data_IF_808462997647
#
_entry.id   IF_808462997647
#
_cell.length_a   1.000
_cell.length_b   1.000
_cell.length_c   1.000
_cell.angle_alpha   90.00
_cell.angle_beta   90.00
_cell.angle_gamma   90.00
#
_symmetry.space_group_name_H-M   'P 1'
#
loop_
_entity.id
_entity.type
_entity.pdbx_description
1 polymer ?
#
# COMPACT_ATOMS: atom_id res chain seq x y z
N UNK A 1 -6.74 2.83 39.08
CA UNK A 1 -7.68 3.59 38.42
C UNK A 1 -7.15 3.29 36.99
N UNK A 2 -7.53 2.57 35.78
CA UNK A 2 -7.46 2.11 34.22
C UNK A 2 -8.01 3.88 33.62
N UNK A 3 -7.49 4.27 32.47
CA UNK A 3 -7.70 4.92 31.53
C UNK A 3 -9.53 4.83 31.05
N UNK A 4 -9.62 3.35 31.04
CA UNK A 4 -10.78 2.87 29.62
C UNK A 4 -12.13 4.19 29.97
N UNK A 5 -12.35 4.21 31.66
CA UNK A 5 -13.60 4.75 31.88
C UNK A 5 -13.58 6.64 31.17
N UNK A 6 -12.07 6.82 31.60
CA UNK A 6 -11.51 8.40 30.60
C UNK A 6 -12.08 8.52 29.39
N UNK A 7 -11.76 7.29 28.49
CA UNK A 7 -12.28 7.67 27.10
C UNK A 7 -13.25 7.92 26.63
N UNK A 8 -13.93 9.25 25.88
CA UNK A 8 -14.93 9.46 25.51
C UNK A 8 -15.03 9.50 24.26
N UNK A 9 -14.13 9.72 23.12
CA UNK A 9 -14.23 9.00 21.68
C UNK A 9 -12.47 8.60 21.52
N UNK A 10 -12.38 8.09 20.17
CA UNK A 10 -11.69 7.38 19.61
C UNK A 10 -11.56 7.59 18.38
N UNK A 11 -10.31 8.74 17.88
CA UNK A 11 -9.96 8.87 16.81
C UNK A 11 -9.35 8.40 15.36
N UNK A 12 -9.91 7.29 14.46
CA UNK A 12 -9.29 6.40 13.77
C UNK A 12 -9.22 6.09 12.47
N UNK A 13 -8.20 5.62 11.99
CA UNK A 13 -8.27 5.43 10.08
C UNK A 13 -9.47 4.66 9.89
N UNK A 14 -9.54 4.44 8.43
CA UNK A 14 -11.54 3.79 8.38
C UNK A 14 -10.45 2.16 8.12
N UNK A 15 -9.35 1.76 8.15
CA UNK A 15 -9.34 0.52 8.39
C UNK A 15 -9.89 -0.70 9.00
N UNK A 16 -10.13 -1.69 8.21
CA UNK A 16 -11.51 -2.60 8.64
C UNK A 16 -11.34 -2.89 9.84
N UNK A 17 -10.20 -3.09 10.49
CA UNK A 17 -9.30 -3.88 11.74
C UNK A 17 -9.56 -2.86 12.99
N UNK A 18 -9.68 -1.54 12.68
CA UNK A 18 -10.40 -0.87 13.46
C UNK A 18 -11.31 -0.65 13.98
N UNK A 19 -12.26 -1.38 13.23
CA UNK A 19 -13.82 -1.93 13.53
C UNK A 19 -13.72 -3.27 14.67
N UNK A 20 -13.27 -3.48 14.06
CA UNK A 20 -13.61 -5.19 15.41
C UNK A 20 -12.47 -4.37 16.84
N UNK A 21 -11.47 -3.43 16.83
CA UNK A 21 -10.97 -3.04 18.01
C UNK A 21 -11.83 -1.94 19.11
N UNK A 22 -12.73 -1.19 17.95
CA UNK A 22 -13.55 -0.88 19.01
C UNK A 22 -14.60 -1.44 19.51
N UNK A 23 -15.00 -2.07 18.70
CA UNK A 23 -16.08 -3.26 18.87
C UNK A 23 -15.88 -3.68 20.54
N UNK A 24 -14.19 -4.79 20.60
CA UNK A 24 -14.06 -5.04 22.08
C UNK A 24 -13.69 -3.69 22.75
N UNK A 25 -13.29 -2.82 22.81
CA UNK A 25 -12.78 -1.57 23.38
C UNK A 25 -14.28 -1.31 24.37
N UNK A 26 -15.31 -1.41 23.77
CA UNK A 26 -16.82 -0.79 24.24
C UNK A 26 -17.47 -1.98 24.76
N UNK A 27 -17.21 -3.13 24.55
CA UNK A 27 -17.06 -4.47 25.96
C UNK A 27 -16.26 -3.95 27.13
N UNK A 28 -15.30 -3.75 27.25
CA UNK A 28 -14.55 -3.43 28.33
C UNK A 28 -14.42 -2.05 28.65
N UNK A 29 -15.40 -0.90 27.98
CA UNK A 29 -15.42 0.27 28.82
C UNK A 29 -16.86 -0.17 29.75
N UNK A 30 -18.06 -1.05 28.85
CA UNK A 30 -19.35 -1.63 29.24
C UNK A 30 -19.34 -2.14 31.14
N UNK A 31 -17.81 -2.76 31.29
CA UNK A 31 -17.44 -3.26 32.53
C UNK A 31 -17.05 -2.46 33.78
N UNK A 32 -16.96 -0.66 33.36
CA UNK A 32 -16.67 0.08 34.07
C UNK A 32 -18.25 0.85 34.52
N UNK A 33 -17.90 0.98 36.10
CA UNK A 33 -19.28 1.57 36.74
C UNK A 33 -18.92 3.54 36.03
N UNK A 34 -20.19 3.93 35.49
CA UNK A 34 -20.25 5.16 35.89
C UNK A 34 -19.99 6.20 36.74
N UNK A 35 -19.22 7.26 36.96
CA UNK A 35 -19.70 7.80 38.27
C UNK A 35 -20.69 9.39 37.89
N UNK A 36 -20.48 9.90 38.92
CA UNK A 36 -21.01 11.34 38.95
C UNK A 36 -20.16 12.17 37.89
N UNK A 37 -18.88 11.97 38.35
CA UNK A 37 -17.75 12.61 37.67
C UNK A 37 -17.69 12.18 36.10
N UNK A 38 -17.76 10.98 35.68
CA UNK A 38 -17.78 10.49 34.69
C UNK A 38 -18.89 9.98 34.44
N UNK A 39 -20.11 10.56 34.06
CA UNK A 39 -21.25 10.01 33.54
C UNK A 39 -22.25 9.19 32.02
N UNK A 40 -20.81 9.05 31.84
CA UNK A 40 -20.69 8.50 30.19
C UNK A 40 -19.79 7.12 30.19
N UNK A 41 -20.01 6.32 29.32
CA UNK A 41 -19.19 5.22 28.50
C UNK A 41 -19.06 5.47 27.55
N UNK A 42 -18.08 5.14 27.27
CA UNK A 42 -17.67 4.76 25.25
C UNK A 42 -19.01 3.62 24.75
N UNK A 43 -19.14 4.41 23.71
CA UNK A 43 -19.86 3.42 23.08
C UNK A 43 -19.44 3.87 21.79
N UNK A 44 -19.28 3.06 20.76
CA UNK A 44 -19.01 2.93 19.24
C UNK A 44 -19.80 4.12 18.27
N UNK A 45 -21.09 4.22 18.53
CA UNK A 45 -21.98 4.50 17.36
C UNK A 45 -21.61 6.13 18.62
N UNK A 46 -21.26 6.45 19.20
CA UNK A 46 -21.19 8.03 19.87
C UNK A 46 -19.61 8.58 19.86
N UNK A 47 -18.68 7.78 20.00
CA UNK A 47 -17.05 7.65 20.30
C UNK A 47 -16.34 7.26 19.09
N UNK A 48 -17.30 6.62 18.02
CA UNK A 48 -16.13 6.30 17.35
C UNK A 48 -15.84 7.32 16.26
N UNK A 49 -14.70 8.37 15.78
CA UNK A 49 -14.65 9.33 15.22
C UNK A 49 -13.55 9.07 13.55
N UNK A 50 -14.31 8.74 12.89
CA UNK A 50 -13.15 8.48 11.34
C UNK A 50 -11.72 9.73 10.81
N UNK A 51 -11.43 9.49 10.38
CA UNK A 51 -10.19 10.37 9.87
C UNK A 51 -10.46 11.20 8.62
N UNK A 52 -10.78 12.62 8.95
CA UNK A 52 -11.28 13.24 8.36
C UNK A 52 -11.06 13.32 6.49
N UNK A 53 -9.15 13.50 6.88
CA UNK A 53 -8.80 13.21 5.52
C UNK A 53 -9.09 11.87 4.64
N UNK A 54 -9.26 10.83 5.76
CA UNK A 54 -9.58 9.89 5.10
C UNK A 54 -11.11 9.82 4.30
N UNK A 55 -11.96 10.54 5.14
CA UNK A 55 -13.13 10.91 4.10
C UNK A 55 -13.07 11.64 3.36
N UNK A 56 -12.86 12.94 3.24
CA UNK A 56 -12.33 13.50 2.02
C UNK A 56 -11.72 12.41 0.68
N UNK A 57 -10.99 11.65 0.97
CA UNK A 57 -10.28 11.24 -0.12
C UNK A 57 -11.29 9.94 -0.37
N UNK A 58 -11.89 9.53 0.10
CA UNK A 58 -13.53 8.79 0.00
C UNK A 58 -14.15 9.50 -0.94
N UNK A 59 -14.49 10.23 -0.49
CA UNK A 59 -15.92 11.60 -1.21
C UNK A 59 -15.52 12.21 -2.61
N UNK A 60 -14.05 12.02 -2.78
CA UNK A 60 -13.10 12.74 -4.02
C UNK A 60 -12.81 11.59 -4.92
N UNK A 61 -12.87 10.35 -4.67
CA UNK A 61 -13.00 9.21 -5.47
C UNK A 61 -14.16 8.90 -6.12
N UNK A 62 -14.98 9.17 -4.88
CA UNK A 62 -16.96 8.77 -5.33
C UNK A 62 -17.39 9.83 -6.49
N UNK A 63 -16.55 11.02 -5.91
CA UNK A 63 -17.27 11.98 -6.95
C UNK A 63 -16.76 12.14 -8.23
N UNK A 64 -15.12 11.86 -8.42
CA UNK A 64 -14.69 11.55 -9.49
C UNK A 64 -14.67 10.38 -10.19
N UNK A 65 -15.67 9.35 -9.56
CA UNK A 65 -16.16 8.44 -10.27
C UNK A 65 -17.54 8.46 -11.11
N UNK A 66 -18.15 9.42 -10.49
CA UNK A 66 -19.48 9.84 -11.20
C UNK A 66 -19.48 10.84 -12.48
N UNK A 67 -18.17 11.31 -12.01
CA UNK A 67 -18.54 12.05 -12.85
C UNK A 67 -16.81 11.49 -14.18
N UNK A 68 -17.56 10.38 -14.33
CA UNK A 68 -16.35 9.81 -15.39
C UNK A 68 -14.83 10.48 -15.24
N UNK A 69 -14.37 11.25 -14.54
CA UNK A 69 -13.13 11.63 -14.17
C UNK A 69 -12.29 10.58 -13.59
N UNK A 70 -12.90 9.99 -13.04
CA UNK A 70 -12.37 8.87 -12.27
C UNK A 70 -10.90 8.33 -13.16
N UNK A 71 -9.43 8.47 -12.22
CA UNK A 71 -8.25 7.75 -12.58
C UNK A 71 -9.24 6.39 -13.45
N UNK A 72 -8.72 5.93 -14.14
CA UNK A 72 -8.66 4.59 -15.03
C UNK A 72 -8.42 3.71 -14.68
N UNK A 73 -9.30 2.65 -13.66
CA UNK A 73 -8.98 1.98 -13.47
C UNK A 73 -8.25 0.55 -13.74
N UNK A 74 -7.57 0.88 -14.76
CA UNK A 74 -6.62 -0.01 -15.54
C UNK A 74 -5.10 0.14 -14.63
N UNK A 75 -5.23 1.79 -13.61
CA UNK A 75 -3.76 1.28 -13.11
C UNK A 75 -3.79 -0.18 -11.85
N UNK A 76 -4.75 -0.66 -11.96
CA UNK A 76 -4.53 -1.44 -10.63
C UNK A 76 -5.47 -2.82 -11.24
N UNK A 77 -6.29 -2.82 -12.64
CA UNK A 77 -6.54 -3.94 -13.07
C UNK A 77 -5.71 -5.44 -13.63
N UNK A 78 -4.36 -5.40 -13.93
CA UNK A 78 -3.25 -6.12 -14.10
C UNK A 78 -2.48 -6.74 -12.07
N UNK A 79 -3.50 -6.42 -11.37
CA UNK A 79 -3.06 -7.00 -9.89
C UNK A 79 -3.58 -8.65 -10.38
N UNK A 80 -4.61 -8.88 -10.70
CA UNK A 80 -5.27 -10.12 -10.71
C UNK A 80 -4.76 -11.28 -11.78
N UNK A 81 -4.31 -10.52 -12.82
CA UNK A 81 -4.13 -11.49 -13.71
C UNK A 81 -2.79 -11.85 -14.71
N UNK A 82 -2.55 -13.19 -14.85
CA UNK A 82 -1.33 -12.87 -15.75
C UNK A 82 -1.27 -12.81 -17.19
N UNK A 83 -0.49 -11.88 -17.70
CA UNK A 83 -0.32 -11.78 -19.01
C UNK A 83 -1.38 -10.48 -19.56
N UNK A 84 -1.88 -9.64 -18.59
CA UNK A 84 -2.42 -8.67 -18.50
C UNK A 84 -1.84 -7.00 -18.50
N UNK A 85 -0.44 -7.36 -18.68
CA UNK A 85 0.39 -6.20 -18.30
C UNK A 85 0.63 -5.42 -19.53
N UNK A 86 -0.15 -4.99 -20.21
CA UNK A 86 0.17 -4.26 -21.40
C UNK A 86 0.60 -3.13 -21.10
N UNK A 87 1.12 -2.45 -21.84
CA UNK A 87 1.39 -1.13 -21.42
C UNK A 87 1.52 -0.01 -22.75
N UNK A 88 0.15 0.97 -22.65
CA UNK A 88 -0.36 1.31 -23.92
C UNK A 88 1.26 2.27 -23.99
N UNK A 89 1.00 1.97 -25.90
CA UNK A 89 2.30 2.73 -26.60
C UNK A 89 1.41 3.55 -27.49
N UNK A 90 1.91 4.88 -26.46
CA UNK A 90 1.59 6.47 -27.28
C UNK A 90 2.74 7.55 -26.56
N UNK A 91 3.78 8.15 -27.49
CA UNK A 91 4.29 8.97 -27.64
C UNK A 91 4.67 9.84 -26.87
N UNK A 92 5.70 10.35 -26.26
CA UNK A 92 7.05 10.63 -25.44
C UNK A 92 6.37 12.16 -24.64
N UNK A 93 5.49 11.68 -23.42
CA UNK A 93 6.03 12.95 -22.55
C UNK A 93 6.36 12.38 -21.04
N UNK A 94 7.69 13.26 -20.35
CA UNK A 94 7.84 12.49 -19.30
C UNK A 94 7.04 12.53 -18.02
N UNK A 95 5.79 12.35 -17.78
CA UNK A 95 4.64 12.38 -17.07
C UNK A 95 3.94 10.91 -17.91
N UNK A 96 4.38 10.43 -18.98
CA UNK A 96 4.13 9.19 -19.15
C UNK A 96 5.43 8.14 -18.75
N UNK A 97 6.46 8.85 -18.65
CA UNK A 97 7.40 7.66 -18.70
C UNK A 97 7.39 7.35 -17.54
N UNK A 98 7.16 8.65 -16.43
CA UNK A 98 7.21 8.39 -14.58
C UNK A 98 6.04 7.38 -14.12
N UNK A 99 4.81 7.63 -15.56
CA UNK A 99 3.40 7.02 -14.81
C UNK A 99 4.00 5.57 -15.67
N UNK A 100 4.94 4.97 -16.51
CA UNK A 100 4.97 3.51 -16.89
C UNK A 100 5.78 3.12 -16.11
N UNK A 101 6.52 3.71 -15.90
CA UNK A 101 7.81 3.25 -14.81
C UNK A 101 7.57 2.97 -13.46
N UNK A 102 6.69 3.57 -12.66
CA UNK A 102 5.70 3.13 -11.53
C UNK A 102 4.92 2.22 -12.08
N UNK A 103 4.12 1.95 -12.99
CA UNK A 103 3.26 0.60 -13.22
C UNK A 103 3.85 -0.47 -13.47
N UNK A 104 5.29 -0.42 -13.89
CA UNK A 104 5.93 -1.81 -13.75
C UNK A 104 6.72 -2.00 -12.85
N UNK A 105 7.25 -0.68 -11.72
CA UNK A 105 7.39 -1.41 -10.32
C UNK A 105 6.23 -1.65 -9.64
N UNK A 106 5.03 -1.19 -9.33
CA UNK A 106 3.90 -1.91 -8.84
C UNK A 106 3.89 -3.22 -9.26
N UNK A 107 3.91 -3.63 -10.57
CA UNK A 107 3.80 -4.76 -11.03
C UNK A 107 5.00 -6.49 -10.24
N UNK A 108 6.10 -5.34 -10.67
CA UNK A 108 7.54 -5.72 -9.98
C UNK A 108 7.04 -6.41 -8.64
N UNK A 109 6.93 -5.68 -7.71
CA UNK A 109 6.82 -5.70 -6.43
C UNK A 109 5.36 -6.79 -5.99
N UNK A 110 4.75 -6.47 -6.93
CA UNK A 110 3.53 -7.79 -6.59
C UNK A 110 3.99 -9.06 -6.44
N UNK A 111 4.83 -9.40 -7.94
CA UNK A 111 5.45 -10.66 -7.87
C UNK A 111 6.31 -11.04 -7.21
N UNK A 112 7.38 -10.22 -6.56
CA UNK A 112 8.83 -10.45 -5.07
C UNK A 112 7.90 -10.10 -4.41
N UNK A 113 6.69 -10.32 -4.13
CA UNK A 113 5.91 -10.02 -2.15
C UNK A 113 5.23 -11.06 -2.24
N UNK A 114 4.55 -11.06 -3.26
CA UNK A 114 2.82 -12.45 -3.19
C UNK A 114 3.67 -13.72 -3.92
N UNK A 115 4.82 -14.21 -4.34
CA UNK A 115 4.67 -14.89 -5.03
C UNK A 115 6.30 -15.76 -4.05
N UNK A 116 5.85 -17.01 -3.80
CA UNK A 116 6.46 -17.77 -2.62
C UNK A 116 7.79 -17.83 -3.39
N UNK A 117 8.74 -18.27 -4.21
CA UNK A 117 9.48 -18.39 -4.87
C UNK A 117 10.68 -17.43 -5.10
N UNK A 118 9.42 -15.98 -5.37
CA UNK A 118 10.62 -14.82 -5.37
C UNK A 118 11.02 -14.27 -4.06
N UNK A 119 9.99 -14.59 -3.52
CA UNK A 119 10.17 -14.06 -2.37
C UNK A 119 11.18 -14.47 -1.44
N UNK A 120 11.59 -15.83 -1.43
CA UNK A 120 12.77 -16.56 -1.06
C UNK A 120 13.53 -16.51 -1.59
N UNK A 121 13.60 -16.09 -2.87
CA UNK A 121 14.85 -16.00 -3.57
C UNK A 121 15.45 -14.36 -3.00
N UNK A 122 14.40 -13.70 -2.92
CA UNK A 122 15.10 -12.02 -2.42
C UNK A 122 15.52 -11.83 -0.95
N UNK A 123 15.14 -12.54 -0.49
CA UNK A 123 15.23 -12.78 1.10
C UNK A 123 16.81 -13.27 0.93
N UNK A 124 17.00 -14.31 0.61
CA UNK A 124 18.10 -15.28 0.45
C UNK A 124 19.22 -14.02 -0.42
N UNK A 125 18.78 -13.70 -1.67
CA UNK A 125 19.75 -12.57 -2.16
C UNK A 125 20.40 -10.75 -1.03
N UNK A 126 19.00 -10.58 -0.44
CA UNK A 126 19.66 -9.35 0.40
C UNK A 126 20.25 -9.99 1.54
N UNK A 127 20.38 -11.03 2.08
CA UNK A 127 21.23 -11.66 2.78
C UNK A 127 22.62 -11.81 2.25
N UNK A 128 23.01 -12.37 0.92
CA UNK A 128 23.77 -12.56 0.39
C UNK A 128 24.41 -10.92 0.08
N UNK A 129 23.76 -10.57 -0.18
CA UNK A 129 24.16 -8.43 -0.25
C UNK A 129 24.47 -8.04 0.48
N UNK A 130 24.55 -8.51 2.42
CA UNK A 130 24.71 -8.41 3.36
C UNK A 130 23.65 -7.23 4.23
N UNK A 131 22.78 -7.01 3.24
CA UNK A 131 21.69 -6.17 3.43
C UNK A 131 20.28 -6.72 4.42
N UNK A 132 19.85 -5.49 5.08
CA UNK A 132 19.02 -5.93 6.31
C UNK A 132 17.66 -6.52 5.71
N UNK A 133 16.91 -7.57 6.01
CA UNK A 133 15.73 -7.98 5.72
C UNK A 133 14.68 -6.90 5.34
N UNK A 134 13.93 -6.39 4.19
CA UNK A 134 13.27 -5.79 4.26
C UNK A 134 12.31 -5.93 3.53
N UNK A 135 10.72 -5.97 3.79
CA UNK A 135 9.67 -5.93 3.13
C UNK A 135 9.29 -5.06 1.96
N UNK A 136 8.97 -5.67 1.09
CA UNK A 136 8.25 -4.36 -0.68
C UNK A 136 6.82 -3.91 0.12
N UNK A 137 6.38 -2.94 0.09
CA UNK A 137 5.61 -2.35 0.62
C UNK A 137 4.75 -2.15 -1.02
N UNK A 138 3.14 -2.65 -0.43
CA UNK A 138 2.61 -2.33 -2.09
C UNK A 138 1.91 -1.00 -1.93
N UNK A 139 2.04 -0.31 -3.20
CA UNK A 139 1.43 1.08 -3.67
C UNK A 139 0.13 0.95 -3.14
N UNK A 140 -0.83 2.03 -1.93
CA UNK A 140 -2.16 1.64 -1.19
C UNK A 140 -2.63 3.08 -2.16
N UNK A 141 -3.48 3.52 -3.11
CA UNK A 141 -3.87 4.25 -3.35
C UNK A 141 -4.63 5.56 -1.86
N UNK A 142 -4.99 4.78 -1.07
CA UNK A 142 -5.46 5.55 0.43
C UNK A 142 -4.85 6.11 1.45
N UNK A 143 -3.52 5.70 1.15
CA UNK A 143 -1.96 5.94 1.95
C UNK A 143 -1.60 7.12 1.14
N UNK A 144 -1.57 8.07 1.57
CA UNK A 144 -0.42 9.30 0.79
C UNK A 144 0.91 9.24 0.69
N UNK A 145 1.70 8.81 1.30
CA UNK A 145 2.49 8.46 1.56
C UNK A 145 3.09 6.98 0.94
N UNK A 146 2.36 5.94 0.41
CA UNK A 146 2.67 4.53 -0.14
C UNK A 146 3.81 4.18 -1.29
N UNK A 147 3.54 5.58 -2.16
CA UNK A 147 4.20 5.41 -3.43
C UNK A 147 6.19 5.65 -2.84
N UNK A 148 6.06 6.58 -2.09
CA UNK A 148 7.30 7.10 -1.79
C UNK A 148 8.01 5.86 -0.70
N UNK A 149 7.52 4.83 -0.21
CA UNK A 149 7.72 4.07 0.68
C UNK A 149 7.77 2.83 -0.41
N UNK A 150 7.24 2.69 -1.47
CA UNK A 150 7.02 1.73 -2.27
C UNK A 150 8.48 1.78 -3.30
N UNK A 151 8.65 3.08 -3.36
CA UNK A 151 10.08 3.41 -4.15
C UNK A 151 11.02 2.99 -3.39
N UNK A 152 11.34 3.97 -2.14
CA UNK A 152 12.66 3.91 -1.31
C UNK A 152 12.66 2.57 -1.05
N UNK A 153 11.88 1.91 -0.88
CA UNK A 153 12.25 0.37 -0.44
C UNK A 153 13.20 0.00 -1.78
N UNK A 154 12.25 0.11 -2.95
CA UNK A 154 13.12 -0.84 -4.38
C UNK A 154 14.29 -0.13 -4.18
N UNK A 155 14.88 1.00 -4.17
CA UNK A 155 15.75 1.66 -4.40
C UNK A 155 16.92 0.77 -3.52
N UNK A 156 16.56 0.67 -2.49
CA UNK A 156 17.57 -0.12 -1.29
C UNK A 156 17.60 -1.68 -1.49
N UNK A 157 16.69 -2.40 -2.34
CA UNK A 157 17.11 -3.50 -3.02
C UNK A 157 17.19 -3.62 -4.44
N UNK A 158 18.18 -2.51 -4.94
CA UNK A 158 18.22 -2.74 -6.49
C UNK A 158 19.48 -3.84 -6.76
N UNK A 159 19.97 -4.04 -5.81
CA UNK A 159 21.42 -4.85 -6.24
C UNK A 159 21.16 -6.41 -6.18
N UNK A 160 19.82 -6.98 -5.07
CA UNK A 160 19.39 -8.32 -4.91
C UNK A 160 18.24 -8.42 -6.16
N UNK A 161 17.32 -7.58 -6.27
CA UNK A 161 16.19 -7.27 -7.59
C UNK A 161 17.05 -7.52 -8.55
N UNK A 162 17.91 -7.12 -9.46
CA UNK A 162 19.01 -7.31 -10.60
C UNK A 162 19.50 -8.65 -10.26
N UNK A 163 19.78 -8.96 -9.39
CA UNK A 163 20.85 -10.55 -9.49
C UNK A 163 19.54 -11.24 -9.68
N UNK A 164 18.44 -11.45 -9.08
CA UNK A 164 17.38 -12.34 -9.11
C UNK A 164 16.92 -12.52 -10.26
N UNK A 165 16.57 -11.28 -11.14
CA UNK A 165 16.33 -10.92 -12.90
C UNK A 165 17.49 -11.11 -13.16
N UNK A 166 18.39 -11.44 -13.53
CA UNK A 166 19.66 -11.72 -13.87
C UNK A 166 20.01 -13.64 -13.89
N UNK A 167 19.68 -14.13 -12.75
CA UNK A 167 20.12 -15.41 -12.79
C UNK A 167 18.46 -16.35 -12.74
N UNK A 168 17.25 -15.92 -12.61
CA UNK A 168 16.65 -16.46 -12.85
C UNK A 168 15.92 -16.29 -14.34
N UNK A 169 15.83 -17.83 -15.25
CA UNK A 169 15.03 -17.74 -16.10
C UNK A 169 14.19 -16.68 -16.25
N UNK A 170 13.35 -15.61 -17.08
CA UNK A 170 12.19 -14.59 -16.50
C UNK A 170 11.21 -15.96 -16.87
N UNK A 171 10.38 -15.53 -15.71
CA UNK A 171 9.06 -16.21 -15.92
C UNK A 171 8.15 -15.64 -17.34
N UNK A 172 7.53 -15.94 -18.11
CA UNK A 172 6.98 -15.15 -19.18
C UNK A 172 6.01 -13.74 -18.47
N UNK A 173 5.84 -13.90 -17.27
CA UNK A 173 5.16 -13.01 -16.38
C UNK A 173 6.33 -11.24 -16.39
N UNK A 174 7.15 -12.05 -15.78
CA UNK A 174 8.16 -10.84 -15.65
C UNK A 174 8.74 -10.31 -17.17
N UNK A 175 8.90 -10.74 -17.93
CA UNK A 175 9.70 -10.30 -19.22
C UNK A 175 8.62 -8.73 -19.69
N UNK A 176 7.64 -8.66 -19.54
CA UNK A 176 6.78 -7.55 -20.10
C UNK A 176 7.07 -6.38 -19.01
N UNK A 177 7.79 -6.71 -17.99
CA UNK A 177 7.63 -5.91 -16.76
C UNK A 177 9.22 -5.70 -16.18
N UNK A 178 10.12 -6.05 -16.61
CA UNK A 178 11.65 -5.87 -16.43
C UNK A 178 11.68 -4.36 -16.23
N UNK A 179 12.66 -4.36 -15.02
CA UNK A 179 13.18 -3.30 -15.00
C UNK A 179 14.35 -2.21 -15.58
N UNK A 180 14.49 -1.78 -16.83
CA UNK A 180 15.28 -1.16 -17.30
C UNK A 180 16.14 -0.29 -16.89
N UNK A 181 17.59 -0.32 -17.22
CA UNK A 181 18.20 0.82 -16.92
C UNK A 181 17.75 2.40 -16.70
N UNK A 182 17.27 2.58 -17.48
CA UNK A 182 16.42 4.24 -17.67
C UNK A 182 15.15 3.90 -16.48
N UNK A 183 14.89 2.73 -16.39
CA UNK A 183 13.52 2.52 -15.57
C UNK A 183 14.17 3.25 -13.99
N UNK A 184 15.35 2.53 -13.59
CA UNK A 184 15.96 2.80 -12.54
C UNK A 184 16.29 4.48 -12.47
N UNK A 185 17.38 4.74 -13.46
CA UNK A 185 17.09 5.98 -13.35
C UNK A 185 16.69 7.57 -12.97
N UNK A 186 15.03 6.62 -13.69
CA UNK A 186 13.56 7.16 -13.36
C UNK A 186 13.45 7.28 -11.86
N UNK A 187 13.41 5.87 -11.39
CA UNK A 187 13.33 5.72 -10.20
C UNK A 187 13.75 6.84 -9.18
N UNK A 188 15.19 6.78 -9.36
CA UNK A 188 16.25 7.62 -8.68
C UNK A 188 15.62 9.47 -8.46
N UNK A 189 15.07 9.53 -9.63
CA UNK A 189 15.05 10.89 -9.82
C UNK A 189 13.55 11.41 -9.39
N UNK A 190 12.86 10.31 -8.58
CA UNK A 190 11.40 10.75 -8.17
C UNK A 190 11.90 10.95 -6.42
#
# INVERSE_FOLDING_TARGET
MGITGAVFTCTRDNASANTVMLAEYEKIAREQEVTTQQPWTFRVKEGDVRCIAHIINIAVQDALKTLKAAPAEQAESYRCEQGAARIPTSSSESNIEVKNTLGKLRRHIYVFRNRRQWKDALQKQTVAAGLKKLQLSLDMPVRWNSTYEMVSAVIKLQTPITAICATQQMDLSMRDIALTPEDWITLHAL
#
